data_IF_167276761749
#
_entry.id   IF_167276761749
#
_cell.length_a   1.000
_cell.length_b   1.000
_cell.length_c   1.000
_cell.angle_alpha   90.00
_cell.angle_beta   90.00
_cell.angle_gamma   90.00
#
_symmetry.space_group_name_H-M   'P 1'
#
loop_
_entity.id
_entity.type
_entity.pdbx_description
1 polymer ?
#
# COMPACT_ATOMS: atom_id res chain seq x y z
N UNK A 1 68.38 -47.16 -7.51
CA UNK A 1 67.43 -47.44 -8.21
C UNK A 1 66.11 -47.70 -6.94
N UNK A 2 64.82 -47.82 -6.61
CA UNK A 2 64.67 -46.36 -7.24
C UNK A 2 63.27 -45.92 -5.67
N UNK A 3 62.95 -44.47 -5.97
CA UNK A 3 62.28 -44.24 -4.81
C UNK A 3 60.61 -44.62 -4.66
N UNK A 4 59.96 -45.06 -3.62
CA UNK A 4 59.25 -45.13 -3.86
C UNK A 4 57.75 -44.13 -3.24
N UNK A 5 57.50 -43.41 -4.06
CA UNK A 5 56.65 -41.78 -4.13
C UNK A 5 55.26 -42.33 -3.20
N UNK A 6 54.89 -41.34 -1.70
CA UNK A 6 53.93 -41.38 -1.19
C UNK A 6 52.31 -40.95 -2.19
N UNK A 7 51.66 -42.09 -2.63
CA UNK A 7 50.31 -41.45 -3.04
C UNK A 7 49.56 -40.34 -2.03
N UNK A 8 48.73 -39.40 -3.28
CA UNK A 8 48.40 -37.92 -2.95
C UNK A 8 47.17 -38.57 -2.03
N UNK A 9 47.46 -37.75 -1.10
CA UNK A 9 45.74 -38.15 -0.31
C UNK A 9 44.56 -36.79 -0.77
N UNK A 10 43.13 -37.00 -0.52
CA UNK A 10 42.56 -36.27 -0.06
C UNK A 10 42.46 -35.26 -0.85
N UNK A 11 41.61 -34.54 -1.76
CA UNK A 11 41.30 -32.98 -2.28
C UNK A 11 40.27 -33.17 -1.64
N UNK A 12 39.20 -32.61 -0.63
CA UNK A 12 38.39 -32.15 0.65
C UNK A 12 37.54 -31.68 -0.56
N UNK A 13 36.48 -32.24 -1.21
CA UNK A 13 35.58 -31.01 -2.15
C UNK A 13 34.51 -30.71 -1.34
N UNK A 14 34.49 -30.38 0.16
CA UNK A 14 33.79 -30.00 0.75
C UNK A 14 33.77 -28.30 1.53
N UNK A 15 34.47 -27.08 0.79
CA UNK A 15 34.82 -26.53 0.94
C UNK A 15 34.38 -25.47 0.01
N UNK A 16 33.81 -25.70 -1.04
CA UNK A 16 33.62 -24.77 -2.31
C UNK A 16 32.13 -24.06 -1.86
N UNK A 17 31.64 -22.70 -1.96
CA UNK A 17 30.77 -21.85 -2.07
C UNK A 17 29.79 -22.17 -0.51
N UNK A 18 29.97 -22.01 0.43
CA UNK A 18 28.92 -21.97 1.34
C UNK A 18 28.90 -20.49 1.94
N UNK A 19 30.31 -19.52 2.20
CA UNK A 19 29.58 -18.14 2.00
C UNK A 19 29.06 -17.78 1.64
N UNK A 20 29.36 -17.50 0.30
CA UNK A 20 28.65 -16.11 -0.76
C UNK A 20 26.90 -16.96 -0.89
N UNK A 21 26.35 -18.28 -0.60
CA UNK A 21 25.02 -18.73 -0.19
C UNK A 21 24.70 -18.04 0.91
N UNK A 22 25.36 -17.96 2.07
CA UNK A 22 24.90 -17.54 3.09
C UNK A 22 24.45 -16.35 3.27
N UNK A 23 25.48 -15.26 2.19
CA UNK A 23 25.84 -14.14 2.80
C UNK A 23 24.27 -13.47 1.64
N UNK A 24 24.32 -14.16 0.53
CA UNK A 24 23.04 -13.76 -0.20
C UNK A 24 21.83 -14.31 0.54
N UNK A 25 21.81 -15.04 1.20
CA UNK A 25 20.54 -15.50 2.09
C UNK A 25 20.28 -14.24 3.25
N UNK A 26 21.27 -13.67 4.09
CA UNK A 26 21.06 -13.06 4.68
C UNK A 26 20.50 -11.79 3.98
N UNK A 27 21.56 -11.34 3.05
CA UNK A 27 20.98 -10.10 2.13
C UNK A 27 19.61 -10.05 2.00
N UNK A 28 19.13 -11.35 1.96
CA UNK A 28 17.46 -11.50 1.27
C UNK A 28 16.66 -11.50 2.51
N UNK A 29 16.70 -12.14 3.31
CA UNK A 29 16.08 -12.00 4.49
C UNK A 29 16.45 -10.76 5.02
N UNK A 30 17.25 -9.80 4.85
CA UNK A 30 17.31 -8.43 5.19
C UNK A 30 16.63 -7.48 4.46
N UNK A 31 16.05 -7.74 3.34
CA UNK A 31 15.12 -7.30 1.85
C UNK A 31 13.89 -7.65 2.47
N UNK A 32 13.64 -8.94 2.99
CA UNK A 32 12.18 -9.07 3.23
C UNK A 32 11.89 -8.30 4.70
N UNK A 33 12.98 -8.85 5.24
CA UNK A 33 11.96 -7.81 6.86
C UNK A 33 11.71 -6.11 6.79
N UNK A 34 12.87 -5.74 5.33
CA UNK A 34 12.51 -4.45 5.50
C UNK A 34 11.62 -4.22 4.99
N UNK A 35 11.06 -5.01 3.68
CA UNK A 35 9.92 -4.97 2.93
C UNK A 35 8.64 -5.44 4.01
N UNK A 36 8.64 -6.12 4.55
CA UNK A 36 7.59 -6.48 5.57
C UNK A 36 7.52 -5.20 6.72
N UNK A 37 8.49 -4.09 6.93
CA UNK A 37 8.31 -3.42 7.90
C UNK A 37 7.45 -2.11 7.51
N UNK A 38 7.64 -2.14 5.90
CA UNK A 38 7.14 -1.31 4.74
C UNK A 38 5.74 -1.54 4.88
N UNK A 39 5.37 -2.51 4.76
CA UNK A 39 4.25 -3.13 4.01
C UNK A 39 3.44 -2.61 5.74
N UNK A 40 3.71 -3.24 6.68
CA UNK A 40 3.34 -2.78 8.30
C UNK A 40 2.88 -1.62 8.33
N UNK A 41 3.80 -0.64 8.06
CA UNK A 41 3.94 0.58 8.38
C UNK A 41 2.82 1.35 7.08
N UNK A 42 2.67 1.51 6.02
CA UNK A 42 1.39 1.75 4.62
C UNK A 42 0.23 0.86 5.20
N UNK A 43 0.31 -0.16 5.86
CA UNK A 43 -1.29 -1.00 6.22
C UNK A 43 -1.69 0.21 7.27
N UNK A 44 -0.82 0.62 8.03
CA UNK A 44 -1.35 1.42 9.22
C UNK A 44 -1.53 2.65 9.51
N UNK A 45 -0.74 3.08 8.40
CA UNK A 45 -1.61 4.29 7.72
C UNK A 45 -2.43 4.29 6.69
N UNK A 46 -2.90 3.48 6.37
CA UNK A 46 -4.36 2.50 5.15
C UNK A 46 -5.02 3.01 6.26
N UNK A 47 -5.35 2.19 7.25
CA UNK A 47 -6.66 1.91 8.32
C UNK A 47 -6.58 3.09 8.99
N UNK A 48 -5.63 3.85 9.41
CA UNK A 48 -6.31 5.25 10.23
C UNK A 48 -6.79 6.08 8.81
N UNK A 49 -6.16 6.27 7.62
CA UNK A 49 -6.97 7.20 6.72
C UNK A 49 -8.50 6.83 6.79
N UNK A 50 -8.60 5.28 6.28
CA UNK A 50 -10.09 4.32 5.93
C UNK A 50 -10.77 5.05 7.26
N UNK A 51 -10.72 5.14 8.52
CA UNK A 51 -10.85 5.36 9.82
C UNK A 51 -11.58 6.72 9.93
N UNK A 52 -10.55 7.46 9.78
CA UNK A 52 -10.79 9.14 9.24
C UNK A 52 -11.76 9.25 8.49
N UNK A 53 -11.77 8.40 6.93
CA UNK A 53 -13.30 9.12 5.99
C UNK A 53 -14.08 8.43 6.79
N UNK A 54 -14.26 7.15 7.20
CA UNK A 54 -15.59 7.12 7.96
C UNK A 54 -16.30 8.32 8.79
N UNK A 55 -15.42 8.63 9.76
CA UNK A 55 -15.51 9.23 10.70
C UNK A 55 -16.06 10.62 9.78
N UNK A 56 -15.80 11.14 8.84
CA UNK A 56 -15.90 12.37 7.62
C UNK A 56 -17.17 12.04 7.33
N UNK A 57 -17.44 10.91 6.69
CA UNK A 57 -18.21 10.41 5.97
C UNK A 57 -20.04 10.43 6.78
N UNK A 58 -19.30 9.98 8.26
CA UNK A 58 -20.45 10.04 9.07
C UNK A 58 -20.98 11.64 9.55
N UNK A 59 -20.41 12.43 9.63
CA UNK A 59 -20.22 13.87 10.06
C UNK A 59 -20.89 15.03 8.81
N UNK A 60 -20.65 14.22 8.03
CA UNK A 60 -21.02 14.92 6.86
C UNK A 60 -22.73 14.59 6.34
N UNK A 61 -22.82 13.15 6.57
CA UNK A 61 -24.12 12.85 6.49
C UNK A 61 -25.02 13.21 7.80
N UNK A 62 -24.33 13.42 8.87
CA UNK A 62 -25.25 14.45 9.64
C UNK A 62 -25.54 15.71 9.57
N UNK A 63 -24.35 16.70 8.69
CA UNK A 63 -24.58 18.15 8.54
C UNK A 63 -25.60 17.95 7.34
N UNK A 64 -25.85 16.85 6.33
CA UNK A 64 -26.73 17.12 5.86
C UNK A 64 -27.76 17.39 5.39
N UNK A 65 -28.49 15.98 6.78
CA UNK A 65 -29.51 16.08 7.21
C UNK A 65 -30.28 17.08 8.22
N UNK A 66 -28.89 17.92 8.40
CA UNK A 66 -29.45 18.92 9.32
C UNK A 66 -29.96 20.30 8.51
N UNK A 67 -28.94 20.03 7.22
CA UNK A 67 -29.13 21.42 6.26
C UNK A 67 -30.48 20.88 5.42
N UNK A 68 -30.74 19.87 4.94
CA UNK A 68 -32.34 19.34 4.36
C UNK A 68 -31.75 19.16 2.78
N UNK A 69 -29.76 18.79 2.44
CA UNK A 69 -29.06 18.76 1.56
C UNK A 69 -29.06 16.83 1.69
N UNK A 70 -28.79 16.59 0.24
CA UNK A 70 -28.42 15.22 0.30
C UNK A 70 -27.00 15.19 -0.43
N UNK A 71 -25.80 14.16 -0.70
CA UNK A 71 -24.83 13.74 -0.86
C UNK A 71 -25.18 12.85 -2.23
N UNK A 72 -24.62 13.30 -3.20
CA UNK A 72 -25.15 12.41 -4.69
C UNK A 72 -23.87 11.77 -5.27
N UNK A 73 -23.96 11.10 -6.32
CA UNK A 73 -22.88 10.74 -6.50
C UNK A 73 -21.45 11.95 -6.96
N UNK A 74 -20.15 10.87 -7.11
CA UNK A 74 -19.21 11.83 -7.75
C UNK A 74 -19.08 13.10 -9.05
N UNK A 75 -18.95 13.95 -8.86
CA UNK A 75 -18.82 15.13 -10.17
C UNK A 75 -18.27 14.42 -11.12
N UNK A 76 -18.68 14.01 -12.51
CA UNK A 76 -18.24 13.71 -13.74
C UNK A 76 -17.33 14.28 -14.55
N UNK A 77 -17.67 15.75 -14.06
CA UNK A 77 -16.86 16.98 -14.77
C UNK A 77 -15.53 17.39 -13.99
N UNK A 78 -15.20 16.86 -12.74
CA UNK A 78 -14.30 17.65 -12.47
C UNK A 78 -13.32 16.81 -11.56
N UNK A 79 -13.91 15.49 -11.10
CA UNK A 79 -13.79 14.18 -10.01
C UNK A 79 -12.95 14.74 -9.00
N UNK A 80 -13.58 15.74 -8.26
CA UNK A 80 -13.31 16.61 -7.21
C UNK A 80 -14.07 16.69 -6.42
N UNK A 81 -15.10 16.65 -6.21
CA UNK A 81 -16.41 16.23 -5.26
C UNK A 81 -17.20 15.35 -6.04
N UNK A 82 -18.34 15.43 -4.76
CA UNK A 82 -19.61 14.88 -4.57
C UNK A 82 -20.65 16.01 -4.86
N UNK A 83 -21.63 15.65 -6.03
CA UNK A 83 -22.38 16.47 -6.09
C UNK A 83 -23.76 16.52 -4.81
N UNK A 84 -23.78 17.79 -4.70
CA UNK A 84 -24.84 18.51 -3.26
C UNK A 84 -26.13 18.26 -4.31
N UNK A 85 -27.26 17.92 -3.55
CA UNK A 85 -28.91 17.50 -4.13
C UNK A 85 -29.34 18.21 -2.90
N UNK A 86 -30.41 19.05 -3.46
CA UNK A 86 -31.53 20.33 -2.93
C UNK A 86 -32.18 20.50 -3.87
N UNK A 87 -33.65 20.65 -3.50
CA UNK A 87 -34.82 21.46 -3.80
C UNK A 87 -34.75 20.64 -5.76
N UNK A 88 -34.78 19.86 -5.95
CA UNK A 88 -34.56 18.60 -7.60
C UNK A 88 -33.04 19.23 -8.02
N UNK A 89 -32.54 19.72 -7.30
CA UNK A 89 -31.28 20.22 -8.19
C UNK A 89 -29.85 19.82 -7.68
N UNK A 90 -29.07 19.29 -8.78
CA UNK A 90 -27.77 18.79 -8.68
C UNK A 90 -26.97 19.95 -8.70
N UNK A 91 -25.89 19.96 -7.66
CA UNK A 91 -24.71 21.00 -7.63
C UNK A 91 -23.63 20.66 -7.47
N UNK A 92 -22.53 20.67 -8.51
CA UNK A 92 -20.79 20.19 -7.86
C UNK A 92 -20.76 21.99 -7.21
N UNK A 93 -20.00 21.86 -6.09
CA UNK A 93 -19.19 23.36 -4.89
C UNK A 93 -17.84 23.32 -5.96
N UNK A 94 -17.31 22.49 -6.25
CA UNK A 94 -16.05 23.01 -6.87
C UNK A 94 -16.33 23.15 -8.28
N UNK A 95 -16.57 22.66 -9.53
CA UNK A 95 -16.77 23.42 -10.92
C UNK A 95 -17.89 24.21 -11.08
N UNK A 96 -18.83 24.18 -10.38
CA UNK A 96 -20.05 24.63 -10.82
C UNK A 96 -21.57 24.04 -11.44
N UNK A 97 -20.73 22.98 -12.09
CA UNK A 97 -21.76 21.67 -12.72
C UNK A 97 -23.10 21.77 -12.18
N UNK A 98 -24.32 21.99 -12.57
CA UNK A 98 -25.64 21.92 -12.42
C UNK A 98 -26.29 21.38 -13.15
N UNK A 99 -27.59 20.47 -12.90
CA UNK A 99 -28.48 19.56 -12.89
C UNK A 99 -29.87 19.78 -12.47
N UNK A 100 -30.67 19.99 -12.86
CA UNK A 100 -32.48 19.54 -12.47
C UNK A 100 -32.78 18.40 -12.49
N UNK A 101 -33.59 17.13 -11.90
CA UNK A 101 -34.12 16.03 -12.17
C UNK A 101 -35.62 16.27 -11.18
#
# INVERSE_FOLDING_TARGET
MTPRTPSPSRIDDRGRDARPVRTALEATNARVARSEARLLTVTERLDRAESRLQLLDNTLHGIARTTGVSIGCPCDRCERSYLLVENGMMTCPVCGFQQSF
#
